data_IF_818398191722
#
_entry.id   IF_818398191722
#
_cell.length_a   1.000
_cell.length_b   1.000
_cell.length_c   1.000
_cell.angle_alpha   90.00
_cell.angle_beta   90.00
_cell.angle_gamma   90.00
#
_symmetry.space_group_name_H-M   'P 1'
#
loop_
_entity.id
_entity.type
_entity.pdbx_description
1 polymer ?
#
# COMPACT_ATOMS: atom_id res chain seq x y z
N UNK A 1 -5.75 13.90 -11.19
CA UNK A 1 -5.89 13.46 -9.78
C UNK A 1 -6.16 14.29 -8.66
N UNK A 2 -7.02 14.04 -7.80
CA UNK A 2 -7.30 15.10 -6.94
C UNK A 2 -7.23 14.54 -5.30
N UNK A 3 -5.89 15.90 -5.06
CA UNK A 3 -5.53 15.33 -3.39
C UNK A 3 -5.86 16.45 -2.81
N UNK A 4 -6.54 15.72 -1.42
CA UNK A 4 -6.94 16.66 -0.75
C UNK A 4 -6.78 16.34 1.03
N UNK A 5 -7.01 16.99 2.39
CA UNK A 5 -6.81 16.80 3.12
C UNK A 5 -8.19 16.87 3.87
N UNK A 6 -8.86 16.52 5.17
CA UNK A 6 -9.93 16.60 6.04
C UNK A 6 -9.96 17.97 6.16
N UNK A 7 -11.27 18.77 7.12
CA UNK A 7 -11.33 20.26 6.97
C UNK A 7 -10.47 20.33 8.44
N UNK A 8 -10.13 19.77 9.33
CA UNK A 8 -9.68 19.83 10.31
C UNK A 8 -8.03 20.11 10.29
N UNK A 9 -7.35 19.50 8.96
CA UNK A 9 -6.33 19.69 8.63
C UNK A 9 -6.07 20.87 7.37
N UNK A 10 -7.20 21.47 7.09
CA UNK A 10 -7.00 22.57 6.10
C UNK A 10 -7.46 21.99 4.39
N UNK A 11 -8.03 21.20 4.81
CA UNK A 11 -8.46 20.51 3.16
C UNK A 11 -10.36 20.77 3.62
N UNK A 12 -10.77 20.42 1.85
CA UNK A 12 -11.87 20.31 1.94
C UNK A 12 -12.71 18.81 1.66
N UNK A 13 -11.93 17.95 1.84
CA UNK A 13 -12.30 16.52 1.91
C UNK A 13 -13.06 16.20 0.69
N UNK A 14 -12.61 16.76 -0.47
CA UNK A 14 -12.65 16.42 -2.20
C UNK A 14 -11.91 15.24 -2.60
N UNK A 15 -11.20 14.30 -1.73
CA UNK A 15 -10.16 13.55 -2.83
C UNK A 15 -9.43 12.92 -1.43
N UNK A 16 -8.93 11.91 -1.44
CA UNK A 16 -7.64 11.42 -0.73
C UNK A 16 -6.81 11.82 -0.32
N UNK A 17 -6.21 11.77 0.80
CA UNK A 17 -5.11 12.20 1.71
C UNK A 17 -3.87 11.70 0.71
N UNK A 18 -2.54 12.57 0.64
CA UNK A 18 -1.38 11.74 0.41
C UNK A 18 -1.16 10.52 0.81
N UNK A 19 -1.18 10.50 1.70
CA UNK A 19 -0.82 8.98 2.35
C UNK A 19 -1.76 8.16 2.53
N UNK A 20 -3.06 8.40 1.87
CA UNK A 20 -3.94 7.51 1.80
C UNK A 20 -4.06 6.85 -0.05
N UNK A 21 -2.91 7.78 -0.69
CA UNK A 21 -2.89 7.86 -2.15
C UNK A 21 -1.77 6.51 -2.17
N UNK A 22 -0.57 6.34 -1.26
CA UNK A 22 0.47 5.66 -0.50
C UNK A 22 -0.23 4.47 -0.76
N UNK A 23 -1.52 4.35 0.09
CA UNK A 23 -1.96 2.72 0.13
C UNK A 23 -2.91 2.45 -1.15
N UNK A 24 -3.85 3.08 -2.11
CA UNK A 24 -3.84 2.78 -3.21
C UNK A 24 -2.94 2.25 -4.35
N UNK A 25 -1.93 2.86 -4.15
CA UNK A 25 -0.65 2.99 -5.33
C UNK A 25 0.11 1.31 -4.28
N UNK A 26 -0.20 1.07 -3.30
CA UNK A 26 0.06 -0.59 -2.88
C UNK A 26 -0.57 -1.85 -3.36
N UNK A 27 -1.81 -1.30 -3.53
CA UNK A 27 -2.96 -2.17 -3.81
C UNK A 27 -3.10 -2.07 -5.27
N UNK A 28 -2.88 -1.30 -5.94
CA UNK A 28 -1.95 -1.08 -7.71
C UNK A 28 -1.30 -2.15 -7.92
N UNK A 29 0.07 -1.74 -7.11
CA UNK A 29 1.49 -2.43 -7.72
C UNK A 29 1.03 -4.23 -6.88
N UNK A 30 0.96 -4.39 -6.09
CA UNK A 30 0.04 -5.55 -5.54
C UNK A 30 -0.80 -6.20 -6.80
N UNK A 31 -1.82 -5.91 -7.24
CA UNK A 31 -2.36 -6.31 -8.06
C UNK A 31 -1.99 -6.60 -9.37
N UNK A 32 -0.77 -5.37 -9.43
CA UNK A 32 -0.52 -5.91 -11.27
C UNK A 32 0.96 -6.90 -11.14
N UNK A 33 1.64 -7.17 -9.86
CA UNK A 33 2.39 -7.83 -9.71
C UNK A 33 1.74 -9.51 -9.19
N UNK A 34 0.92 -9.55 -8.28
CA UNK A 34 -0.18 -10.80 -8.45
C UNK A 34 -1.01 -11.16 -10.03
N UNK A 35 -1.15 -10.58 -10.68
CA UNK A 35 -1.76 -10.83 -12.18
C UNK A 35 -0.46 -11.58 -13.14
N UNK A 36 0.97 -11.14 -12.54
CA UNK A 36 1.97 -11.55 -13.51
C UNK A 36 2.17 -13.03 -12.45
N UNK A 37 2.27 -13.55 -10.95
CA UNK A 37 2.47 -14.34 -10.67
C UNK A 37 1.60 -15.39 -10.56
N UNK A 38 0.35 -15.46 -10.94
CA UNK A 38 -0.57 -16.13 -11.10
C UNK A 38 -0.84 -16.76 -12.57
N UNK A 39 -0.30 -15.87 -13.45
CA UNK A 39 0.42 -16.49 -14.85
C UNK A 39 1.37 -17.47 -15.10
N UNK A 40 2.78 -17.44 -13.87
CA UNK A 40 3.70 -17.91 -14.02
C UNK A 40 3.47 -19.16 -13.45
N UNK A 41 1.94 -18.97 -11.94
CA UNK A 41 2.22 -20.40 -11.15
C UNK A 41 0.63 -20.77 -11.88
N UNK A 42 0.52 -20.77 -13.54
CA UNK A 42 -0.67 -21.22 -14.13
C UNK A 42 -1.90 -21.64 -13.30
N UNK A 43 -2.57 -20.56 -12.30
CA UNK A 43 -4.01 -20.53 -12.24
C UNK A 43 -5.00 -19.36 -12.46
N UNK A 44 -5.68 -19.53 -12.64
CA UNK A 44 -6.74 -18.58 -12.78
C UNK A 44 -6.80 -17.62 -11.87
N UNK A 45 -6.43 -16.20 -11.97
CA UNK A 45 -6.64 -15.17 -10.95
C UNK A 45 -7.82 -13.72 -11.69
N UNK A 46 -9.06 -13.88 -10.92
CA UNK A 46 -10.12 -12.84 -12.09
C UNK A 46 -9.79 -11.44 -11.16
N UNK A 47 -9.49 -11.21 -9.97
CA UNK A 47 -9.36 -10.03 -9.28
C UNK A 47 -9.01 -10.47 -8.31
N UNK A 48 -8.63 -8.81 -7.66
CA UNK A 48 -8.33 -9.26 -6.36
C UNK A 48 -8.78 -7.57 -5.58
N UNK A 49 -9.53 -8.08 -4.04
CA UNK A 49 -9.76 -7.03 -3.50
C UNK A 49 -9.40 -7.01 -2.27
N UNK A 50 -8.73 -5.85 -2.07
CA UNK A 50 -7.88 -5.16 -1.06
C UNK A 50 -8.74 -4.47 -0.02
N UNK A 51 -8.09 -4.81 1.76
CA UNK A 51 -8.95 -4.40 2.66
C UNK A 51 -7.19 -3.11 3.10
N UNK A 52 -7.00 -2.38 3.66
CA UNK A 52 -5.90 -1.71 3.61
C UNK A 52 -6.15 -0.73 4.54
N UNK A 53 -5.07 -0.73 5.68
CA UNK A 53 -5.11 0.15 6.95
C UNK A 53 -4.19 0.46 7.17
N UNK A 54 -3.42 1.57 7.71
CA UNK A 54 -2.12 2.18 8.27
C UNK A 54 -2.66 2.98 9.18
N UNK A 55 -1.62 3.35 9.90
CA UNK A 55 -1.16 4.04 11.42
C UNK A 55 -0.16 5.03 11.35
N UNK A 56 -1.05 5.78 11.56
CA UNK A 56 0.36 7.32 11.44
C UNK A 56 -0.18 8.56 12.52
N UNK A 57 1.18 8.74 13.49
CA UNK A 57 0.94 9.78 14.12
C UNK A 57 1.20 11.27 13.67
N UNK A 58 0.37 11.85 13.65
CA UNK A 58 0.54 13.07 12.80
C UNK A 58 1.46 14.57 13.39
N UNK A 59 1.61 14.20 14.94
CA UNK A 59 2.78 14.94 16.12
C UNK A 59 3.74 15.55 14.91
N UNK A 60 4.50 14.81 13.96
CA UNK A 60 5.85 15.15 13.50
C UNK A 60 5.43 16.25 12.19
N UNK A 61 4.37 15.83 11.47
CA UNK A 61 3.72 16.48 10.49
C UNK A 61 3.40 17.76 10.92
N UNK A 62 2.95 17.81 12.07
CA UNK A 62 2.41 19.60 12.55
C UNK A 62 3.41 20.01 13.39
N UNK A 63 4.33 19.57 13.16
CA UNK A 63 6.01 20.37 14.06
C UNK A 63 5.80 20.25 15.81
N UNK A 64 5.01 19.11 16.06
CA UNK A 64 5.36 18.83 17.69
C UNK A 64 6.81 17.88 17.61
N UNK A 65 6.60 18.13 19.01
CA UNK A 65 8.10 17.00 19.58
C UNK A 65 7.24 15.70 19.04
N UNK A 66 7.80 14.30 18.78
CA UNK A 66 7.54 13.20 19.28
C UNK A 66 8.47 12.62 18.34
N UNK A 67 8.47 11.15 19.54
CA UNK A 67 8.87 10.10 19.23
C UNK A 67 8.80 8.95 17.92
N UNK A 68 7.84 9.13 17.44
CA UNK A 68 7.53 8.53 16.58
C UNK A 68 7.73 8.89 14.73
N UNK A 69 8.16 8.36 14.03
CA UNK A 69 8.29 8.42 12.51
C UNK A 69 6.76 9.59 11.86
N UNK A 70 7.63 10.34 10.91
CA UNK A 70 6.38 11.19 10.00
C UNK A 70 5.46 10.07 9.47
N UNK A 71 5.82 9.00 9.03
CA UNK A 71 5.08 8.39 8.02
C UNK A 71 4.35 7.17 8.95
N UNK A 72 3.84 6.29 7.91
CA UNK A 72 3.23 5.05 8.80
C UNK A 72 4.34 4.34 9.86
N UNK A 73 3.36 3.92 10.83
CA UNK A 73 3.97 3.25 11.58
C UNK A 73 3.89 1.51 11.50
N UNK A 74 2.93 1.23 10.66
CA UNK A 74 2.39 -0.11 10.62
C UNK A 74 1.19 0.08 8.96
N UNK A 75 1.70 -0.63 8.17
CA UNK A 75 0.60 -0.51 6.99
C UNK A 75 -0.16 -2.53 7.36
N UNK A 76 -1.27 -2.50 7.17
CA UNK A 76 -2.12 -3.61 7.01
C UNK A 76 -2.72 -3.97 5.82
N UNK A 77 -2.55 -5.27 5.11
CA UNK A 77 -3.33 -5.29 3.94
C UNK A 77 -3.76 -7.00 4.01
N UNK A 78 -5.16 -6.57 3.89
CA UNK A 78 -6.13 -7.81 3.62
C UNK A 78 -5.99 -7.91 2.15
N UNK A 79 -5.59 -9.20 1.80
CA UNK A 79 -5.65 -9.42 0.32
C UNK A 79 -7.02 -10.30 -0.11
N UNK A 80 -7.88 -10.50 -0.60
CA UNK A 80 -8.91 -11.50 -1.31
C UNK A 80 -8.66 -11.50 -2.73
N UNK A 81 -8.18 -12.37 -3.15
CA UNK A 81 -7.83 -13.05 -4.51
C UNK A 81 -9.37 -13.76 -5.04
N UNK A 82 -9.92 -13.43 -5.79
CA UNK A 82 -11.08 -14.13 -6.54
C UNK A 82 -10.01 -15.16 -7.72
N UNK A 83 -9.88 -16.57 -7.53
CA UNK A 83 -9.45 -17.68 -8.00
C UNK A 83 -10.05 -18.87 -8.01
N UNK A 84 -9.74 -19.76 -9.01
CA UNK A 84 -9.71 -21.16 -8.57
C UNK A 84 -8.26 -22.32 -8.22
N UNK A 85 -7.43 -21.25 -7.17
CA UNK A 85 -6.16 -21.67 -6.84
C UNK A 85 -6.74 -22.46 -5.28
N UNK A 86 -5.80 -23.52 -5.23
CA UNK A 86 -5.99 -24.01 -3.77
C UNK A 86 -4.94 -23.30 -2.55
N UNK A 87 -5.66 -23.44 -1.43
CA UNK A 87 -4.82 -22.35 -0.12
C UNK A 87 -3.03 -22.55 -0.18
N UNK A 88 -2.57 -23.65 -0.76
CA UNK A 88 -1.39 -23.84 -0.92
C UNK A 88 -0.90 -22.94 -1.79
N UNK A 89 -1.32 -23.10 -3.26
CA UNK A 89 -1.03 -22.36 -4.03
C UNK A 89 -0.86 -20.20 -3.79
N UNK A 90 -2.48 -20.34 -3.11
CA UNK A 90 -2.74 -18.77 -2.53
C UNK A 90 -1.33 -18.70 -1.77
N UNK A 91 -1.06 -19.31 -0.62
CA UNK A 91 0.00 -19.00 0.05
C UNK A 91 2.07 -19.00 -0.51
N UNK A 92 1.85 -19.91 -1.36
CA UNK A 92 3.16 -19.40 -2.24
C UNK A 92 2.74 -18.50 -3.61
N UNK A 93 1.56 -17.89 -3.94
CA UNK A 93 1.38 -16.93 -4.43
C UNK A 93 1.56 -15.25 -3.79
N UNK A 94 0.63 -15.44 -3.13
CA UNK A 94 1.16 -14.20 -1.87
C UNK A 94 2.67 -13.42 -1.50
N UNK A 95 3.13 -15.12 -0.88
CA UNK A 95 4.48 -14.65 -0.78
C UNK A 95 5.64 -14.07 -1.89
N UNK A 96 5.41 -14.62 -2.93
CA UNK A 96 6.11 -14.53 -4.12
C UNK A 96 5.92 -12.80 -4.86
N UNK A 97 4.36 -12.39 -4.66
CA UNK A 97 4.05 -11.23 -4.59
C UNK A 97 4.06 -9.82 -4.04
N UNK A 98 4.52 -10.15 -2.61
CA UNK A 98 4.83 -9.56 -1.59
C UNK A 98 6.24 -9.67 -1.88
N UNK A 99 6.97 -10.16 -1.86
CA UNK A 99 8.59 -10.13 -1.78
C UNK A 99 9.16 -9.38 -3.45
N UNK A 100 8.16 -8.94 -4.43
CA UNK A 100 8.33 -9.04 -5.47
C UNK A 100 7.73 -7.67 -6.45
N UNK A 101 7.01 -6.70 -5.13
CA UNK A 101 6.11 -5.64 -5.04
C UNK A 101 7.12 -4.70 -4.84
N UNK A 102 7.66 -3.82 -6.10
CA UNK A 102 8.46 -2.28 -5.59
C UNK A 102 7.78 -1.55 -4.99
N UNK A 103 6.54 -1.22 -4.90
CA UNK A 103 5.82 -0.36 -4.00
C UNK A 103 6.18 -0.78 -2.49
N UNK A 104 5.69 -1.68 -2.28
CA UNK A 104 5.88 -2.49 -1.13
C UNK A 104 7.40 -2.39 -1.07
N UNK A 105 8.54 -3.20 -1.57
CA UNK A 105 9.87 -2.44 -1.12
C UNK A 105 9.82 -1.19 -1.09
N UNK A 106 9.38 -0.48 -1.26
CA UNK A 106 9.90 1.13 -0.91
C UNK A 106 9.37 1.00 0.50
N UNK A 107 8.06 1.08 0.62
CA UNK A 107 7.96 1.19 1.62
C UNK A 107 8.12 0.62 3.36
N UNK A 108 9.16 -1.00 3.00
CA UNK A 108 9.30 -1.59 3.77
C UNK A 108 10.88 -1.17 3.95
N UNK A 109 11.79 -0.70 3.37
CA UNK A 109 12.95 -0.39 3.28
C UNK A 109 13.59 0.82 3.64
N UNK A 110 14.59 1.24 3.71
CA UNK A 110 14.93 2.77 3.14
C UNK A 110 15.21 3.16 1.80
N UNK A 111 14.22 4.12 1.57
CA UNK A 111 14.50 4.91 0.20
C UNK A 111 15.38 6.07 0.49
N UNK A 112 16.52 6.58 -0.16
CA UNK A 112 16.60 7.82 -0.62
C UNK A 112 15.95 9.00 -1.30
N UNK A 113 15.53 9.82 -0.25
CA UNK A 113 14.66 11.14 -1.03
C UNK A 113 15.65 12.40 -0.88
N UNK A 114 15.98 13.07 -2.45
CA UNK A 114 16.49 14.06 -2.14
C UNK A 114 15.52 15.63 -2.71
N UNK A 115 15.84 16.53 -1.91
CA UNK A 115 15.01 17.92 -2.22
C UNK A 115 16.42 18.61 -2.52
N UNK A 116 15.49 19.15 -3.79
CA UNK A 116 16.75 20.42 -4.08
C UNK A 116 15.77 21.34 -4.47
N UNK A 117 16.07 22.95 -4.40
CA UNK A 117 15.88 24.33 -4.98
C UNK A 117 16.48 24.12 -5.59
#
# INVERSE_FOLDING_TARGET
>A
MIIDEPSNLGGTDEGPTPVEYILGALAGCLTVVGHVVAKEMAFELRGITFELAGDLDPAKFLGESATNRAGFQEIRVKVLPDSNASQEQLDAWLKAVGSRCPVSDNLANTTPVQLTL
#
